data_IF_602291658587
#
_entry.id   IF_602291658587
#
_cell.length_a   1.000
_cell.length_b   1.000
_cell.length_c   1.000
_cell.angle_alpha   90.00
_cell.angle_beta   90.00
_cell.angle_gamma   90.00
#
_symmetry.space_group_name_H-M   'P 1'
#
loop_
_entity.id
_entity.type
_entity.pdbx_description
1 polymer ?
#
# COMPACT_ATOMS: atom_id res chain seq x y z
N UNK A 1 12.40 16.46 -28.62
CA UNK A 1 11.37 16.27 -30.00
C UNK A 1 11.38 14.72 -30.43
N UNK A 2 9.96 13.44 -29.90
CA UNK A 2 10.36 12.49 -30.03
C UNK A 2 9.25 11.86 -31.09
N UNK A 3 10.14 11.66 -32.42
CA UNK A 3 9.74 11.48 -33.79
C UNK A 3 8.75 10.41 -33.40
N UNK A 4 7.43 10.70 -34.10
CA UNK A 4 6.22 9.80 -34.27
C UNK A 4 6.33 8.85 -35.17
N UNK A 5 7.14 7.65 -35.24
CA UNK A 5 7.46 7.02 -36.17
C UNK A 5 6.11 6.05 -36.39
N UNK A 6 5.15 6.11 -37.47
CA UNK A 6 3.95 5.52 -38.08
C UNK A 6 3.93 4.49 -37.64
N UNK A 7 3.47 3.51 -37.11
CA UNK A 7 3.33 2.29 -36.71
C UNK A 7 1.99 1.55 -38.01
N UNK A 8 2.82 0.79 -38.95
CA UNK A 8 1.57 0.46 -39.82
C UNK A 8 0.84 -0.47 -38.50
N UNK A 9 -0.39 -0.75 -39.19
CA UNK A 9 -1.51 -1.00 -38.51
C UNK A 9 -0.99 -2.53 -39.19
N UNK A 10 -0.38 -3.37 -38.66
CA UNK A 10 -0.45 -5.11 -38.86
C UNK A 10 -1.68 -5.44 -38.99
N UNK A 11 -1.87 -5.71 -39.94
CA UNK A 11 -3.83 -6.61 -40.43
C UNK A 11 -3.24 -7.70 -39.16
N UNK A 12 -3.97 -7.78 -38.35
CA UNK A 12 -4.15 -8.93 -37.17
C UNK A 12 -5.46 -9.52 -38.22
N UNK A 13 -4.78 -10.77 -38.33
CA UNK A 13 -5.03 -11.44 -39.29
C UNK A 13 -6.19 -12.21 -38.61
N UNK A 14 -5.87 -12.58 -37.17
CA UNK A 14 -7.02 -12.81 -36.43
C UNK A 14 -8.38 -12.27 -35.31
N UNK A 15 -8.33 -10.95 -35.89
CA UNK A 15 -9.08 -9.58 -35.75
C UNK A 15 -10.30 -9.16 -36.27
N UNK A 16 -11.35 -8.71 -36.37
CA UNK A 16 -12.42 -8.34 -36.92
C UNK A 16 -11.93 -6.84 -37.54
N UNK A 17 -11.93 -6.91 -38.73
CA UNK A 17 -11.38 -5.30 -39.25
C UNK A 17 -12.26 -4.63 -38.89
N UNK A 18 -12.08 -3.68 -38.17
CA UNK A 18 -13.12 -2.27 -37.40
C UNK A 18 -12.98 -1.18 -38.66
N UNK A 19 -13.72 -0.88 -39.54
CA UNK A 19 -14.21 0.37 -40.38
C UNK A 19 -15.04 1.22 -39.55
N UNK A 20 -14.56 2.44 -39.82
CA UNK A 20 -15.54 3.41 -38.84
C UNK A 20 -16.26 4.44 -39.64
N UNK A 21 -16.19 3.87 -41.38
CA UNK A 21 -16.92 4.07 -42.36
C UNK A 21 -18.03 3.18 -42.42
N UNK A 22 -18.24 1.98 -41.65
CA UNK A 22 -19.25 1.24 -42.13
C UNK A 22 -20.12 1.03 -40.84
N UNK A 23 -19.41 1.73 -39.65
CA UNK A 23 -19.84 1.52 -38.00
C UNK A 23 -21.65 1.89 -38.26
N UNK A 24 -22.57 0.90 -37.71
CA UNK A 24 -23.67 1.85 -37.49
C UNK A 24 -23.69 1.94 -35.93
N UNK A 25 -23.80 2.34 -35.33
CA UNK A 25 -23.71 2.57 -33.58
C UNK A 25 -25.11 2.07 -33.00
N UNK A 26 -26.02 2.10 -33.94
CA UNK A 26 -27.48 1.81 -33.50
C UNK A 26 -27.44 0.66 -33.19
N UNK A 27 -27.07 -0.48 -34.02
CA UNK A 27 -27.30 -2.07 -34.19
C UNK A 27 -26.11 -2.97 -33.28
N UNK A 28 -25.15 -2.11 -32.41
CA UNK A 28 -23.91 -2.48 -32.17
C UNK A 28 -24.65 -2.69 -30.59
N UNK A 29 -24.63 -4.18 -30.08
CA UNK A 29 -24.92 -5.40 -29.09
C UNK A 29 -22.94 -5.70 -28.88
N UNK A 30 -23.34 -6.21 -27.83
CA UNK A 30 -22.24 -6.69 -26.66
C UNK A 30 -22.11 -8.26 -27.62
N UNK A 31 -22.44 -8.65 -28.58
CA UNK A 31 -22.51 -10.02 -28.88
C UNK A 31 -22.17 -9.73 -30.40
N UNK A 32 -22.04 -8.25 -30.51
CA UNK A 32 -21.43 -7.85 -32.14
C UNK A 32 -19.81 -8.80 -32.51
N UNK A 33 -20.12 -9.13 -33.43
CA UNK A 33 -18.49 -9.64 -33.47
C UNK A 33 -17.00 -9.03 -33.76
N UNK A 34 -18.01 -7.20 -34.02
CA UNK A 34 -16.61 -6.11 -33.89
C UNK A 34 -16.30 -6.29 -32.03
N UNK A 35 -17.14 -6.52 -31.52
CA UNK A 35 -16.79 -6.12 -30.16
C UNK A 35 -16.60 -7.24 -29.36
N UNK A 36 -17.09 -8.44 -29.50
CA UNK A 36 -16.44 -9.60 -29.01
C UNK A 36 -14.80 -9.80 -29.26
N UNK A 37 -14.42 -9.81 -30.93
CA UNK A 37 -12.99 -10.04 -31.61
C UNK A 37 -12.09 -9.35 -30.61
N UNK A 38 -12.20 -8.25 -30.00
CA UNK A 38 -11.25 -7.62 -28.98
C UNK A 38 -11.95 -8.00 -27.25
N UNK A 39 -12.65 -8.64 -27.13
CA UNK A 39 -12.70 -8.88 -25.86
C UNK A 39 -12.00 -10.42 -25.58
N UNK A 40 -11.31 -10.12 -24.48
CA UNK A 40 -10.88 -11.50 -23.31
C UNK A 40 -11.69 -12.36 -23.47
N UNK A 41 -11.46 -13.95 -24.13
CA UNK A 41 -12.46 -14.79 -23.83
C UNK A 41 -11.94 -15.59 -22.60
N UNK A 42 -10.59 -15.45 -22.41
CA UNK A 42 -10.42 -15.92 -21.66
C UNK A 42 -9.40 -15.39 -20.45
N UNK A 43 -9.17 -15.30 -18.90
CA UNK A 43 -8.49 -14.37 -17.82
C UNK A 43 -6.74 -15.63 -17.50
N UNK A 44 -5.79 -14.87 -17.40
CA UNK A 44 -4.87 -15.80 -17.39
C UNK A 44 -3.83 -14.61 -16.44
N UNK A 45 -3.95 -15.34 -14.90
CA UNK A 45 -3.34 -14.49 -14.14
C UNK A 45 -1.63 -15.17 -13.71
N UNK A 46 -1.11 -14.97 -13.00
CA UNK A 46 0.36 -15.39 -12.96
C UNK A 46 0.35 -15.59 -10.96
N UNK A 47 0.67 -16.33 -10.51
CA UNK A 47 1.10 -16.38 -9.09
C UNK A 47 2.26 -16.85 -8.36
N UNK A 48 2.84 -16.46 -7.60
CA UNK A 48 4.53 -16.63 -6.96
C UNK A 48 4.51 -15.40 -5.98
N UNK A 49 5.77 -16.04 -5.29
CA UNK A 49 6.27 -15.17 -4.58
C UNK A 49 6.73 -13.92 -4.55
N UNK A 50 6.90 -12.74 -3.64
CA UNK A 50 7.36 -11.69 -4.04
C UNK A 50 9.04 -11.46 -4.53
N UNK A 51 8.89 -10.46 -5.79
CA UNK A 51 10.04 -10.18 -6.55
C UNK A 51 10.51 -11.44 -7.59
N UNK A 52 9.55 -12.12 -7.53
CA UNK A 52 9.94 -13.45 -9.14
C UNK A 52 9.71 -13.12 -10.06
N UNK A 53 9.06 -11.66 -10.67
CA UNK A 53 8.94 -11.64 -12.01
C UNK A 53 7.67 -11.55 -12.35
N UNK A 54 6.90 -11.67 -11.62
CA UNK A 54 5.38 -12.25 -12.57
C UNK A 54 4.94 -10.60 -13.08
N UNK A 55 5.43 -9.47 -12.92
CA UNK A 55 4.87 -8.92 -14.29
C UNK A 55 5.62 -8.30 -14.99
N UNK A 56 7.02 -8.88 -14.92
CA UNK A 56 7.73 -8.98 -16.25
C UNK A 56 7.46 -9.98 -17.67
N UNK A 57 6.99 -11.39 -16.85
CA UNK A 57 5.91 -12.15 -18.00
C UNK A 57 5.52 -11.89 -18.22
N UNK A 58 4.24 -11.32 -17.74
CA UNK A 58 2.90 -10.48 -18.03
C UNK A 58 3.82 -9.78 -19.13
N UNK A 59 4.15 -8.75 -18.87
CA UNK A 59 5.05 -8.00 -19.67
C UNK A 59 5.43 -8.86 -20.98
N UNK A 60 5.91 -9.57 -20.92
CA UNK A 60 7.09 -9.76 -22.39
C UNK A 60 5.56 -11.23 -22.99
N UNK A 61 5.01 -11.65 -22.21
CA UNK A 61 3.51 -12.46 -22.87
C UNK A 61 2.73 -10.99 -24.09
N UNK A 62 1.69 -9.75 -23.02
CA UNK A 62 1.24 -9.03 -23.37
C UNK A 62 1.58 -8.08 -24.12
N UNK A 63 3.10 -7.88 -23.95
CA UNK A 63 3.33 -6.44 -24.54
C UNK A 63 3.32 -5.28 -24.13
N UNK A 64 2.01 -5.27 -22.82
CA UNK A 64 1.80 -3.94 -22.23
C UNK A 64 2.49 -4.23 -21.04
N UNK A 65 2.88 -3.34 -20.39
CA UNK A 65 3.16 -3.01 -19.23
C UNK A 65 2.44 -2.93 -18.20
N UNK A 66 2.41 -3.80 -17.07
CA UNK A 66 1.02 -3.90 -16.25
C UNK A 66 1.04 -2.90 -15.17
N UNK A 67 2.25 -2.43 -14.94
CA UNK A 67 2.43 -0.66 -13.84
C UNK A 67 1.75 0.32 -15.08
N UNK A 68 0.66 1.03 -15.03
CA UNK A 68 -0.01 2.24 -15.30
C UNK A 68 0.58 3.24 -14.70
N UNK A 69 0.77 3.99 -13.18
CA UNK A 69 1.69 4.86 -12.65
C UNK A 69 2.99 4.70 -12.66
N UNK A 70 3.24 6.05 -12.90
CA UNK A 70 4.65 6.26 -12.57
C UNK A 70 5.63 5.89 -11.40
N UNK A 71 4.49 6.66 -10.70
CA UNK A 71 4.37 6.44 -8.80
C UNK A 71 4.47 4.40 -8.52
N UNK A 72 3.77 4.03 -9.43
CA UNK A 72 3.77 2.52 -8.73
C UNK A 72 5.23 1.51 -8.87
N UNK A 73 6.01 2.21 -10.53
CA UNK A 73 6.93 1.96 -11.04
C UNK A 73 8.11 1.68 -10.20
N UNK A 74 8.30 3.16 -9.41
CA UNK A 74 9.27 3.81 -8.40
C UNK A 74 9.11 3.17 -7.57
N UNK A 75 7.93 2.46 -6.89
CA UNK A 75 7.61 1.94 -5.74
C UNK A 75 7.91 0.11 -5.59
N UNK A 76 7.86 -0.49 -6.72
CA UNK A 76 7.66 -1.84 -6.84
C UNK A 76 6.56 -2.47 -6.07
N UNK A 77 4.94 -1.55 -5.59
CA UNK A 77 3.95 -1.85 -5.62
C UNK A 77 2.81 -1.44 -6.09
N UNK A 78 1.24 -2.27 -6.15
CA UNK A 78 0.41 -2.24 -7.12
C UNK A 78 -0.32 -1.38 -6.02
N UNK A 79 -0.62 -1.17 -4.98
CA UNK A 79 -1.75 -0.59 -3.79
C UNK A 79 -1.34 1.03 -3.55
N UNK A 80 -2.28 1.83 -3.88
CA UNK A 80 -2.41 3.16 -3.66
C UNK A 80 -2.70 3.17 -1.58
N UNK A 81 -2.02 4.34 -1.12
CA UNK A 81 -2.45 4.56 0.42
C UNK A 81 -4.31 5.18 -0.06
N UNK A 82 -4.95 5.84 -0.61
CA UNK A 82 -6.15 5.97 -0.80
C UNK A 82 -7.24 4.83 -1.08
N UNK A 83 -6.90 3.60 -2.04
CA UNK A 83 -7.32 2.82 -2.14
C UNK A 83 -7.54 1.84 -0.83
N UNK A 84 -6.33 1.96 -0.22
CA UNK A 84 -6.24 0.76 0.89
C UNK A 84 -6.89 1.43 2.16
N UNK A 85 -7.20 2.52 2.53
CA UNK A 85 -8.01 2.97 3.35
C UNK A 85 -9.53 3.22 2.97
N UNK A 86 -10.01 3.12 2.20
CA UNK A 86 -11.23 3.10 1.40
C UNK A 86 -11.75 1.57 1.65
N UNK A 87 -10.73 0.51 1.62
CA UNK A 87 -11.01 -0.74 1.47
C UNK A 87 -11.25 -1.25 2.92
N UNK A 88 -10.56 -0.53 4.13
CA UNK A 88 -10.66 -0.66 5.44
C UNK A 88 -11.88 0.09 5.63
N UNK A 89 -12.25 1.18 5.17
CA UNK A 89 -13.43 1.61 5.48
C UNK A 89 -14.66 0.98 5.09
N UNK A 90 -14.83 0.42 4.41
CA UNK A 90 -15.85 -0.29 3.82
C UNK A 90 -15.98 -1.85 4.43
N UNK A 91 -14.89 -1.83 5.05
CA UNK A 91 -14.64 -3.19 5.65
C UNK A 91 -14.81 -3.23 7.13
N UNK A 92 -14.82 -2.06 7.22
CA UNK A 92 -14.72 -1.90 9.29
C UNK A 92 -16.02 -0.93 9.78
N UNK A 93 -16.18 -0.08 8.50
CA UNK A 93 -17.23 0.91 8.93
C UNK A 93 -16.65 1.95 10.14
N UNK A 94 -17.14 2.08 10.92
CA UNK A 94 -16.92 2.99 12.08
C UNK A 94 -15.97 2.86 13.03
N UNK A 95 -15.38 1.28 12.91
CA UNK A 95 -14.20 0.88 13.55
C UNK A 95 -12.83 0.91 12.61
N UNK A 96 -12.93 1.90 11.67
CA UNK A 96 -11.70 1.71 10.50
C UNK A 96 -10.99 2.53 11.44
N UNK A 97 -9.77 2.26 10.45
CA UNK A 97 -8.43 3.44 11.00
C UNK A 97 -8.52 4.68 10.64
N UNK A 98 -8.34 5.30 11.12
CA UNK A 98 -8.64 7.27 10.91
C UNK A 98 -7.39 7.47 9.85
N UNK A 99 -7.36 8.30 8.72
CA UNK A 99 -6.92 8.77 7.53
C UNK A 99 -5.68 9.12 8.19
N UNK A 100 -5.52 9.60 9.19
CA UNK A 100 -4.14 9.72 9.96
C UNK A 100 -3.22 8.84 10.26
N UNK A 101 -3.70 8.01 11.19
CA UNK A 101 -3.13 6.13 11.80
C UNK A 101 -2.89 5.88 10.10
N UNK A 102 -3.55 5.49 9.49
CA UNK A 102 -3.47 4.89 8.03
C UNK A 102 -2.32 5.43 7.63
N UNK A 103 -1.60 7.14 7.37
CA UNK A 103 -0.58 7.83 6.60
C UNK A 103 0.39 7.57 7.52
N UNK A 104 0.69 7.68 8.85
CA UNK A 104 1.63 7.15 9.92
C UNK A 104 1.92 6.03 9.35
N UNK A 105 1.20 4.62 9.27
CA UNK A 105 1.23 3.62 9.16
C UNK A 105 2.07 2.96 7.85
N UNK A 106 1.60 3.63 6.48
CA UNK A 106 2.62 3.81 5.32
C UNK A 106 3.51 4.62 5.21
N UNK A 107 3.62 5.40 6.37
CA UNK A 107 5.12 6.27 6.52
C UNK A 107 6.26 5.13 7.06
N UNK A 108 5.77 4.25 8.17
CA UNK A 108 6.86 3.51 8.38
C UNK A 108 7.09 2.57 7.35
N UNK A 109 5.72 1.94 7.11
CA UNK A 109 6.11 0.88 5.77
C UNK A 109 7.07 1.51 4.94
N UNK A 110 7.27 3.02 4.36
CA UNK A 110 8.25 3.01 3.30
C UNK A 110 9.54 3.46 4.12
N UNK A 111 9.90 3.64 5.49
CA UNK A 111 11.04 3.08 5.67
C UNK A 111 11.22 1.64 6.24
N UNK A 112 10.69 0.73 5.70
CA UNK A 112 10.86 -1.18 5.75
C UNK A 112 10.74 -0.96 7.14
N UNK A 113 10.18 -0.14 8.21
CA UNK A 113 9.60 -0.53 9.81
C UNK A 113 8.68 -1.33 9.81
N UNK A 114 8.45 -2.35 10.01
CA UNK A 114 7.11 -3.53 9.46
C UNK A 114 6.52 -4.11 10.99
N UNK A 115 7.00 -3.81 12.19
CA UNK A 115 6.70 -4.00 13.42
C UNK A 115 5.33 -3.44 13.81
N UNK A 116 4.66 -4.85 14.18
CA UNK A 116 3.31 -4.53 14.20
C UNK A 116 3.16 -4.04 15.59
N UNK A 117 3.93 -4.49 16.53
CA UNK A 117 3.91 -4.09 17.99
C UNK A 117 3.70 -2.23 18.14
N UNK A 118 2.72 -2.36 19.19
CA UNK A 118 3.25 -0.37 19.68
C UNK A 118 4.85 -0.44 20.19
N UNK A 119 5.39 0.51 19.51
CA UNK A 119 6.47 0.78 20.23
C UNK A 119 6.40 1.41 22.03
N UNK A 120 7.29 0.77 22.85
CA UNK A 120 7.04 1.02 24.23
C UNK A 120 6.93 2.24 24.65
N UNK A 121 5.41 2.73 24.99
CA UNK A 121 5.23 3.99 25.35
C UNK A 121 6.20 4.94 26.14
N UNK A 122 7.26 5.89 25.75
CA UNK A 122 8.10 6.85 26.53
C UNK A 122 8.10 6.58 27.40
N UNK A 123 8.74 6.21 28.94
CA UNK A 123 8.37 6.25 30.20
C UNK A 123 8.19 7.26 30.67
N UNK A 124 7.16 7.64 31.72
CA UNK A 124 7.16 9.00 32.43
C UNK A 124 8.32 9.53 33.21
N UNK A 125 9.20 10.46 32.34
CA UNK A 125 10.27 10.94 33.09
C UNK A 125 10.81 10.40 34.27
N UNK A 126 11.52 9.61 34.69
CA UNK A 126 12.02 9.45 36.06
C UNK A 126 12.29 10.66 36.66
N UNK A 127 11.62 11.51 37.59
CA UNK A 127 11.64 12.37 38.59
C UNK A 127 12.39 12.44 39.75
N UNK A 128 13.23 11.17 39.84
CA UNK A 128 14.42 10.60 40.79
C UNK A 128 14.77 9.27 40.79
N UNK A 129 16.48 9.69 40.69
CA UNK A 129 17.48 8.52 40.63
C UNK A 129 16.96 7.07 41.45
N UNK A 130 17.14 5.81 40.38
CA UNK A 130 17.02 4.78 41.90
C UNK A 130 18.05 4.67 42.63
N UNK A 131 19.07 5.00 42.27
CA UNK A 131 20.50 4.52 43.08
C UNK A 131 20.19 5.26 44.60
N UNK A 132 20.08 7.14 44.11
CA UNK A 132 19.84 7.88 45.47
C UNK A 132 18.56 7.26 46.43
N UNK A 133 17.70 6.32 45.77
CA UNK A 133 16.43 5.79 46.94
C UNK A 133 16.91 5.02 47.40
N UNK A 134 18.14 3.60 47.31
CA UNK A 134 18.22 2.65 47.54
C UNK A 134 19.27 3.43 49.19
N UNK A 135 19.88 4.63 48.12
CA UNK A 135 20.89 5.06 49.71
C UNK A 135 20.47 5.73 51.14
N UNK A 136 19.16 6.23 50.54
CA UNK A 136 17.81 6.40 51.39
C UNK A 136 17.54 5.63 52.72
N UNK A 137 17.25 4.55 51.83
CA UNK A 137 17.04 3.22 52.74
C UNK A 137 17.41 2.38 53.49
N UNK A 138 19.19 2.51 53.07
CA UNK A 138 20.02 1.90 53.42
C UNK A 138 20.22 2.85 54.64
N UNK A 139 20.21 4.12 54.73
CA UNK A 139 20.88 4.97 55.72
C UNK A 139 19.51 4.83 56.90
N UNK A 140 18.28 4.46 56.83
CA UNK A 140 17.32 4.43 58.15
C UNK A 140 15.70 3.20 57.33
N UNK A 141 15.95 2.40 58.00
CA UNK A 141 15.47 1.32 57.53
C UNK A 141 14.04 1.49 57.99
N UNK A 142 13.44 2.56 58.45
CA UNK A 142 11.84 2.65 59.37
C UNK A 142 11.40 4.17 58.65
N UNK A 143 11.93 4.31 57.53
CA UNK A 143 11.32 5.84 57.29
C UNK A 143 9.73 5.51 57.02
N UNK A 144 8.73 6.68 57.60
CA UNK A 144 7.28 6.46 57.09
C UNK A 144 7.30 7.41 55.26
N UNK A 145 6.35 6.16 54.64
CA UNK A 145 6.47 7.62 52.82
C UNK A 145 6.00 8.64 53.26
N UNK A 146 5.35 9.37 53.64
CA UNK A 146 5.19 10.69 53.97
C UNK A 146 6.77 11.16 54.29
N UNK A 147 7.40 10.96 54.87
CA UNK A 147 8.66 11.53 54.89
C UNK A 147 9.41 11.18 53.52
N UNK A 148 9.75 9.91 52.88
CA UNK A 148 9.92 10.09 51.40
C UNK A 148 9.43 11.24 50.44
N UNK A 149 8.27 11.01 50.59
CA UNK A 149 7.29 11.36 49.53
C UNK A 149 8.00 13.30 49.89
N UNK A 150 8.01 14.30 50.63
CA UNK A 150 8.64 14.79 51.04
C UNK A 150 10.10 15.55 50.71
N UNK A 151 10.73 14.77 50.81
CA UNK A 151 12.25 14.57 49.83
C UNK A 151 12.35 14.69 48.66
N UNK A 152 11.16 13.62 47.74
CA UNK A 152 11.81 13.86 46.62
C UNK A 152 10.73 14.85 45.55
N UNK A 153 9.84 15.78 46.40
CA UNK A 153 9.04 16.78 45.98
C UNK A 153 9.71 17.82 45.93
N UNK A 154 10.99 18.14 46.25
CA UNK A 154 11.79 19.15 46.07
C UNK A 154 12.70 19.61 44.72
#
# INVERSE_FOLDING_TARGET
MASTEGRNPSTQSNLHHQDLSKLDVTKLSALSPEVISRQATINIGTIGHVAHGKSTVVKAISGVQTVRFKNELERNITIKLAKAHRILAETYGDNSLSDTTCRDWFRSFKNNAFELEDKECSDAPKKFEDQKLEELLDQDRCQTLTKLKNITSR
#
